data_IF_698971129986
#
_entry.id   IF_698971129986
#
_cell.length_a   1.000
_cell.length_b   1.000
_cell.length_c   1.000
_cell.angle_alpha   90.00
_cell.angle_beta   90.00
_cell.angle_gamma   90.00
#
_symmetry.space_group_name_H-M   'P 1'
#
loop_
_entity.id
_entity.type
_entity.pdbx_description
1 polymer ?
#
# COMPACT_ATOMS: atom_id res chain seq x y z
N UNK A 1 -20.77 13.98 7.25
CA UNK A 1 -20.16 13.48 5.99
C UNK A 1 -19.17 12.85 6.06
N UNK A 2 -19.35 11.39 5.56
CA UNK A 2 -18.13 10.42 5.56
C UNK A 2 -17.04 11.31 4.52
N UNK A 3 -15.61 11.30 5.03
CA UNK A 3 -14.84 11.42 3.59
C UNK A 3 -14.43 10.35 2.66
N UNK A 4 -13.80 10.47 1.60
CA UNK A 4 -13.80 9.72 0.94
C UNK A 4 -12.82 8.37 1.10
N UNK A 5 -11.90 9.02 2.37
CA UNK A 5 -11.00 8.12 2.92
C UNK A 5 -11.96 7.01 3.74
N UNK A 6 -12.91 7.96 4.50
CA UNK A 6 -13.49 6.77 4.83
C UNK A 6 -14.35 5.55 4.69
N UNK A 7 -15.00 5.71 3.48
CA UNK A 7 -15.32 4.72 2.82
C UNK A 7 -14.50 3.36 2.28
N UNK A 8 -13.64 3.72 1.89
CA UNK A 8 -12.68 3.21 0.91
C UNK A 8 -11.72 2.20 2.59
N UNK A 9 -11.13 3.32 3.27
CA UNK A 9 -10.94 2.42 4.91
C UNK A 9 -11.85 1.25 5.40
N UNK A 10 -12.81 1.69 5.38
CA UNK A 10 -14.71 0.73 5.58
C UNK A 10 -14.14 -0.28 5.03
N UNK A 11 -14.21 0.01 3.25
CA UNK A 11 -14.06 -1.24 2.87
C UNK A 11 -13.25 -2.33 2.55
N UNK A 12 -11.55 -1.21 2.69
CA UNK A 12 -10.58 -2.34 3.23
C UNK A 12 -10.33 -2.68 4.54
N UNK A 13 -11.42 -2.59 5.43
CA UNK A 13 -11.46 -2.71 6.62
C UNK A 13 -11.97 -4.01 7.17
N UNK A 14 -13.72 -3.57 6.62
CA UNK A 14 -14.56 -4.10 7.38
C UNK A 14 -14.90 -5.59 6.80
N UNK A 15 -14.63 -6.20 5.04
CA UNK A 15 -14.85 -6.94 4.55
C UNK A 15 -13.31 -8.08 4.79
N UNK A 16 -12.99 -7.98 5.60
CA UNK A 16 -11.90 -9.50 5.67
C UNK A 16 -10.89 -9.54 4.74
N UNK A 17 -10.38 -9.35 3.83
CA UNK A 17 -8.93 -9.44 3.55
C UNK A 17 -7.83 -8.86 4.23
N UNK A 18 -7.70 -7.49 4.55
CA UNK A 18 -6.67 -6.80 5.11
C UNK A 18 -5.91 -7.57 6.67
N UNK A 19 -6.59 -8.31 7.70
CA UNK A 19 -6.02 -9.04 8.38
C UNK A 19 -4.94 -10.46 7.86
N UNK A 20 -5.06 -10.60 6.69
CA UNK A 20 -4.50 -11.46 6.05
C UNK A 20 -2.80 -11.49 6.21
N UNK A 21 -2.48 -10.53 5.28
CA UNK A 21 -1.06 -9.80 5.19
C UNK A 21 -0.88 -9.41 7.38
N UNK A 22 -0.45 -9.81 8.40
CA UNK A 22 0.54 -9.00 8.97
C UNK A 22 1.55 -9.86 8.95
N UNK A 23 1.87 -11.37 9.04
CA UNK A 23 3.06 -11.88 8.91
C UNK A 23 3.19 -13.87 9.18
N UNK A 24 2.07 -13.93 7.80
CA UNK A 24 1.68 -15.00 7.66
C UNK A 24 2.32 -15.59 6.57
N UNK A 25 3.67 -14.95 5.65
CA UNK A 25 5.19 -15.41 5.18
C UNK A 25 6.14 -15.05 5.46
N UNK A 26 6.80 -15.27 7.29
CA UNK A 26 8.00 -15.19 7.52
C UNK A 26 9.01 -15.85 6.15
N UNK A 27 9.76 -15.97 5.96
CA UNK A 27 11.18 -16.27 5.23
C UNK A 27 10.53 -16.83 4.28
N UNK A 28 10.71 -16.20 2.90
CA UNK A 28 11.52 -16.24 1.73
C UNK A 28 12.61 -15.03 0.92
N UNK A 29 13.45 -14.53 1.77
CA UNK A 29 14.07 -13.39 1.29
C UNK A 29 15.31 -14.34 0.36
N UNK A 30 15.53 -14.74 -1.03
CA UNK A 30 16.42 -15.06 -1.57
C UNK A 30 17.14 -13.61 -1.68
N UNK A 31 18.50 -13.66 -1.08
CA UNK A 31 19.31 -12.78 -1.12
C UNK A 31 20.35 -12.86 -2.15
N UNK A 32 21.25 -11.00 -2.70
CA UNK A 32 21.87 -11.13 -3.02
C UNK A 32 22.45 -9.95 -1.92
N UNK A 33 23.29 -10.25 -0.86
CA UNK A 33 24.05 -8.75 -0.47
C UNK A 33 25.08 -8.45 -0.98
N UNK A 34 25.02 -7.13 -1.35
CA UNK A 34 26.05 -6.10 -1.00
C UNK A 34 26.32 -5.71 -0.05
N UNK A 35 28.08 -5.87 0.50
CA UNK A 35 28.41 -5.19 1.63
C UNK A 35 28.52 -3.95 1.92
N UNK A 36 27.14 -3.41 2.28
CA UNK A 36 27.08 -1.85 2.15
C UNK A 36 27.18 -1.82 3.83
N UNK A 37 28.05 -1.41 4.24
CA UNK A 37 28.55 -1.02 5.71
C UNK A 37 27.46 0.78 5.76
N UNK A 38 26.44 0.39 7.14
CA UNK A 38 26.00 1.15 7.54
C UNK A 38 26.25 2.44 8.38
N UNK A 39 26.11 4.15 7.29
CA UNK A 39 26.67 5.20 8.27
C UNK A 39 25.31 5.16 9.07
N UNK A 40 25.12 4.84 10.08
CA UNK A 40 24.34 5.40 11.09
C UNK A 40 23.84 7.29 10.90
N UNK A 41 23.21 7.69 10.29
CA UNK A 41 22.83 9.09 10.62
C UNK A 41 21.53 9.12 11.50
N UNK A 42 21.56 9.55 12.72
CA UNK A 42 20.47 9.70 13.44
C UNK A 42 19.07 10.04 12.50
N UNK A 43 17.80 9.20 12.24
CA UNK A 43 16.77 9.34 11.62
C UNK A 43 16.20 8.40 10.83
N UNK A 44 17.44 8.00 9.29
CA UNK A 44 17.17 7.47 8.70
C UNK A 44 17.85 5.47 8.29
N UNK A 45 17.42 5.06 8.04
CA UNK A 45 17.39 3.52 7.96
C UNK A 45 17.17 3.64 6.58
N UNK A 46 18.06 2.06 6.14
CA UNK A 46 18.37 1.55 4.73
C UNK A 46 17.83 0.23 5.21
N UNK A 47 16.79 -0.30 4.87
CA UNK A 47 16.86 -1.94 5.67
C UNK A 47 17.43 -2.61 4.83
N UNK A 48 17.58 -3.80 6.12
CA UNK A 48 18.70 -5.04 5.29
C UNK A 48 18.01 -5.68 4.29
N UNK A 49 16.84 -6.03 4.74
CA UNK A 49 15.43 -6.98 3.73
C UNK A 49 14.35 -6.07 3.81
N UNK A 50 13.90 -6.41 2.38
CA UNK A 50 13.32 -6.00 1.92
C UNK A 50 12.24 -7.10 0.39
N UNK A 51 10.85 -7.31 0.71
CA UNK A 51 10.07 -8.01 0.13
C UNK A 51 9.04 -7.50 -0.71
N UNK A 52 8.86 -7.84 -1.94
CA UNK A 52 7.81 -7.12 -2.67
C UNK A 52 6.68 -8.14 -2.71
N UNK A 53 5.64 -8.26 -2.71
CA UNK A 53 4.72 -9.26 -3.61
C UNK A 53 2.76 -8.44 -3.26
N UNK A 54 2.74 -8.86 -4.52
CA UNK A 54 0.96 -8.25 -4.99
C UNK A 54 -0.26 -9.08 -5.00
N UNK A 55 -0.99 -8.75 -4.83
CA UNK A 55 -2.72 -9.15 -4.45
C UNK A 55 -3.38 -8.63 -5.22
N UNK A 56 -4.43 -9.16 -5.75
CA UNK A 56 -6.22 -8.43 -6.07
C UNK A 56 -6.89 -8.77 -5.52
N UNK A 57 -7.82 -8.04 -4.46
CA UNK A 57 -9.15 -8.00 -4.11
C UNK A 57 -10.34 -8.09 -4.70
N UNK A 58 -11.30 -8.76 -4.99
CA UNK A 58 -12.57 -8.56 -5.60
C UNK A 58 -13.29 -8.99 -4.60
N UNK A 59 -14.62 -8.03 -4.10
CA UNK A 59 -15.60 -8.12 -3.40
C UNK A 59 -17.28 -7.58 -4.06
N UNK A 60 -18.35 -7.56 -3.30
CA UNK A 60 -19.44 -7.39 -4.64
C UNK A 60 -19.63 -6.26 -4.52
N UNK A 61 -18.56 -4.93 -3.78
CA UNK A 61 -18.63 -3.85 -3.48
C UNK A 61 -17.44 -2.43 -4.43
N UNK A 62 -16.13 -3.96 -4.17
CA UNK A 62 -14.97 -2.74 -4.43
C UNK A 62 -14.20 -3.97 -5.44
N UNK A 63 -13.60 -3.64 -5.95
CA UNK A 63 -11.96 -4.03 -6.78
C UNK A 63 -10.87 -3.63 -6.30
N UNK A 64 -9.69 -3.98 -5.60
CA UNK A 64 -8.16 -3.48 -5.02
C UNK A 64 -7.68 -4.30 -5.61
N UNK A 65 -6.59 -3.95 -5.96
CA UNK A 65 -4.89 -4.01 -6.54
C UNK A 65 -4.01 -3.10 -5.73
N UNK A 66 -3.24 -4.43 -4.83
CA UNK A 66 -1.86 -4.04 -3.67
C UNK A 66 -0.85 -4.52 -4.30
N UNK A 67 0.39 -3.93 -3.97
CA UNK A 67 1.71 -3.96 -3.91
C UNK A 67 2.01 -3.52 -2.15
N UNK A 68 2.24 -4.73 -1.76
CA UNK A 68 2.60 -4.81 0.09
C UNK A 68 4.62 -4.91 -0.22
N UNK A 69 4.90 -4.55 0.38
CA UNK A 69 6.40 -3.68 1.03
C UNK A 69 6.62 -3.91 2.18
N UNK A 70 7.16 -5.38 2.20
CA UNK A 70 7.89 -5.69 3.92
C UNK A 70 9.06 -5.14 4.19
N UNK A 71 9.45 -4.47 4.98
CA UNK A 71 10.69 -3.96 5.49
C UNK A 71 11.25 -4.12 6.82
N UNK A 72 12.48 -4.78 6.67
CA UNK A 72 12.98 -4.86 8.32
C UNK A 72 13.68 -4.10 8.27
N UNK A 73 13.71 -3.74 9.99
CA UNK A 73 14.76 -2.59 10.51
C UNK A 73 16.23 -3.47 11.10
N UNK A 74 17.43 -3.15 10.57
CA UNK A 74 18.76 -4.29 11.22
C UNK A 74 18.86 -3.73 12.20
N UNK A 75 18.47 -2.44 12.95
CA UNK A 75 19.18 -2.17 14.81
C UNK A 75 17.60 -2.63 15.41
N UNK A 76 16.97 -2.59 14.69
CA UNK A 76 15.01 -2.72 15.76
C UNK A 76 15.14 -4.39 15.40
N UNK A 77 14.53 -4.95 16.17
CA UNK A 77 13.20 -6.24 15.50
C UNK A 77 12.13 -5.97 15.28
N UNK A 78 11.90 -4.45 14.42
CA UNK A 78 11.00 -3.86 13.87
C UNK A 78 10.71 -4.26 12.29
N UNK A 79 9.23 -4.94 12.40
CA UNK A 79 8.84 -4.87 11.00
C UNK A 79 7.90 -3.98 10.68
N UNK A 80 8.06 -3.80 8.84
CA UNK A 80 7.10 -2.41 8.49
C UNK A 80 6.91 -3.09 7.25
N UNK A 81 5.31 -3.09 7.48
CA UNK A 81 4.29 -3.18 6.12
C UNK A 81 4.24 -1.91 5.40
N UNK A 82 4.00 -1.73 3.93
CA UNK A 82 3.99 -0.89 3.47
C UNK A 82 3.34 -0.85 2.14
N UNK A 83 1.92 -0.88 1.61
CA UNK A 83 0.76 -1.20 0.67
C UNK A 83 0.49 -0.37 0.28
N UNK A 84 0.99 -0.30 -0.90
CA UNK A 84 0.63 0.43 -2.18
C UNK A 84 -0.64 0.19 -2.37
N UNK A 85 -1.92 0.95 -2.84
CA UNK A 85 -2.53 0.30 -3.75
C UNK A 85 -3.94 1.19 -4.59
N UNK A 86 -4.69 0.61 -5.36
CA UNK A 86 -5.48 1.43 -5.76
C UNK A 86 -7.06 0.52 -6.09
N UNK A 87 -7.20 1.40 -5.51
CA UNK A 87 -9.58 0.48 -5.04
C UNK A 87 -10.15 1.45 -5.86
N UNK A 88 -11.47 0.38 -6.45
CA UNK A 88 -11.83 0.60 -7.42
C UNK A 88 -13.45 0.16 -6.30
N UNK A 89 -14.28 1.62 -6.19
CA UNK A 89 -15.65 1.28 -5.55
C UNK A 89 -16.93 0.81 -6.59
N UNK A 90 -17.04 0.03 -6.48
CA UNK A 90 -18.74 -0.34 -7.76
C UNK A 90 -19.97 0.67 -7.74
N UNK A 91 -19.89 1.19 -6.18
CA UNK A 91 -21.06 1.77 -5.92
C UNK A 91 -21.49 3.21 -5.80
N UNK A 92 -20.32 4.13 -6.51
CA UNK A 92 -20.14 5.16 -7.35
C UNK A 92 -19.15 5.47 -8.20
N UNK A 93 -18.45 4.12 -8.48
CA UNK A 93 -17.48 4.46 -10.05
C UNK A 93 -15.98 5.01 -9.40
N UNK A 94 -15.86 5.17 -8.35
CA UNK A 94 -14.59 5.68 -8.31
C UNK A 94 -13.71 5.02 -8.11
N UNK A 95 -12.25 5.62 -8.17
CA UNK A 95 -10.81 5.13 -7.96
C UNK A 95 -10.08 6.10 -6.96
N UNK A 96 -9.20 5.15 -6.33
CA UNK A 96 -8.94 5.76 -4.76
C UNK A 96 -7.51 4.91 -5.09
N UNK A 97 -6.62 5.80 -5.12
CA UNK A 97 -4.87 5.37 -5.18
C UNK A 97 -4.23 6.02 -3.88
N UNK A 98 -3.49 5.02 -3.35
CA UNK A 98 -2.71 5.40 -1.91
C UNK A 98 -1.65 4.41 -1.73
N UNK A 99 -1.67 4.61 0.11
CA UNK A 99 -0.39 3.37 0.73
C UNK A 99 -1.32 3.66 2.24
N UNK A 100 -1.08 2.21 2.67
CA UNK A 100 -1.55 1.88 4.14
C UNK A 100 -0.17 1.21 4.56
N UNK A 101 0.40 2.15 5.76
CA UNK A 101 1.01 1.30 6.55
C UNK A 101 1.26 1.19 7.95
N UNK A 102 1.54 0.06 8.01
CA UNK A 102 1.72 -0.54 9.55
C UNK A 102 2.74 -0.77 9.84
N UNK A 103 3.38 -0.78 11.50
CA UNK A 103 4.70 -1.31 11.60
C UNK A 103 4.47 -2.11 13.10
N UNK A 104 5.08 -2.97 13.51
CA UNK A 104 5.19 -3.89 14.56
C UNK A 104 6.53 -3.89 15.10
N UNK A 105 6.59 -4.35 16.41
CA UNK A 105 7.77 -5.64 17.19
C UNK A 105 7.52 -6.07 16.45
N UNK A 106 8.49 -7.39 16.22
CA UNK A 106 8.42 -8.67 16.19
C UNK A 106 9.79 -9.33 17.59
N UNK A 107 8.26 -9.71 18.40
CA UNK A 107 8.97 -10.06 19.52
C UNK A 107 9.28 -11.78 19.31
N UNK A 108 9.96 -12.11 20.44
CA UNK A 108 10.41 -13.39 20.16
C UNK A 108 9.28 -14.31 20.46
N UNK A 109 8.00 -14.37 20.46
CA UNK A 109 7.23 -14.69 20.80
C UNK A 109 6.05 -14.52 19.81
N UNK A 110 4.73 -15.43 19.31
CA UNK A 110 4.05 -15.77 18.40
C UNK A 110 3.18 -14.33 17.74
N UNK A 111 2.73 -13.95 19.22
CA UNK A 111 1.92 -12.57 18.71
C UNK A 111 2.53 -11.12 18.33
N UNK A 112 2.35 -10.30 17.24
CA UNK A 112 3.07 -9.76 16.97
C UNK A 112 2.49 -8.31 17.78
N UNK A 113 3.26 -6.92 18.32
CA UNK A 113 2.81 -5.91 18.72
C UNK A 113 2.62 -4.80 17.81
N UNK A 114 1.85 -4.47 17.29
CA UNK A 114 2.01 -3.18 16.39
C UNK A 114 2.01 -2.00 17.07
N UNK A 115 2.74 -1.27 15.92
CA UNK A 115 3.04 0.30 17.25
C UNK A 115 2.23 1.06 16.26
N UNK A 116 1.60 2.00 17.82
CA UNK A 116 0.96 2.96 17.23
C UNK A 116 1.43 4.39 16.51
N UNK A 117 0.85 4.26 14.74
CA UNK A 117 1.84 5.68 14.49
C UNK A 117 1.07 6.80 14.39
N UNK A 118 1.62 7.78 14.63
CA UNK A 118 0.94 8.97 14.63
C UNK A 118 1.45 9.85 13.90
N UNK A 119 2.62 9.18 13.02
CA UNK A 119 2.41 9.94 11.15
C UNK A 119 3.15 8.93 10.42
N UNK A 120 2.50 9.34 8.94
CA UNK A 120 3.76 8.46 7.95
C UNK A 120 3.58 9.61 6.91
N UNK A 121 5.02 9.63 6.10
CA UNK A 121 4.51 9.83 5.01
C UNK A 121 5.99 9.75 4.05
N UNK A 122 5.15 9.75 2.44
CA UNK A 122 6.17 9.21 1.38
C UNK A 122 6.39 10.08 0.79
N UNK A 123 7.83 9.98 0.52
CA UNK A 123 8.57 11.13 -0.03
C UNK A 123 9.49 10.71 -1.62
N UNK A 124 9.58 11.10 -2.31
CA UNK A 124 10.47 11.04 -3.56
C UNK A 124 11.05 11.95 -4.07
N UNK A 125 11.89 11.57 -5.43
CA UNK A 125 12.10 13.17 -5.91
C UNK A 125 11.17 14.07 -6.14
N UNK A 126 10.12 13.30 -7.11
CA UNK A 126 9.05 13.88 -7.65
C UNK A 126 7.49 14.32 -6.98
N UNK A 127 7.46 13.61 -5.58
CA UNK A 127 6.40 13.29 -5.25
C UNK A 127 6.53 13.55 -3.69
N UNK A 128 5.27 13.86 -2.92
CA UNK A 128 5.19 14.04 -1.35
C UNK A 128 4.15 13.77 -0.84
N UNK A 129 3.68 13.36 -0.27
CA UNK A 129 2.18 12.30 -0.03
C UNK A 129 1.53 13.33 0.97
N UNK A 130 2.26 13.84 1.85
CA UNK A 130 1.73 15.19 2.72
C UNK A 130 0.80 16.22 2.15
N UNK A 131 1.21 16.40 0.93
CA UNK A 131 1.26 18.14 0.36
C UNK A 131 -0.35 17.52 -0.10
N UNK A 132 -0.57 16.32 -1.05
CA UNK A 132 -1.17 16.31 -2.00
C UNK A 132 -2.12 14.95 -1.80
N UNK A 133 -2.17 14.34 -0.44
CA UNK A 133 -3.02 13.08 -0.19
C UNK A 133 -3.74 13.53 1.10
N UNK A 134 -4.82 12.64 1.28
CA UNK A 134 -5.70 12.70 2.45
C UNK A 134 -5.48 11.63 3.75
N UNK A 135 -5.14 11.84 4.65
CA UNK A 135 -4.66 11.05 5.56
C UNK A 135 -5.63 10.28 6.33
N UNK A 136 -6.08 8.84 7.25
CA UNK A 136 -6.15 8.85 7.87
C UNK A 136 -5.35 7.87 8.68
N UNK A 137 -5.81 7.89 10.27
CA UNK A 137 -5.19 6.85 11.45
C UNK A 137 -5.95 6.11 11.64
N UNK A 138 -6.11 4.38 11.15
CA UNK A 138 -6.61 3.52 11.77
C UNK A 138 -6.86 3.20 13.02
N UNK A 139 -7.84 2.30 13.71
CA UNK A 139 -7.68 2.23 15.18
C UNK A 139 -6.76 0.84 15.43
N UNK A 140 -5.95 0.27 14.60
CA UNK A 140 -5.01 -0.97 14.80
C UNK A 140 -3.83 -0.34 14.80
N UNK A 141 -3.41 1.20 14.57
CA UNK A 141 -2.34 1.85 14.95
C UNK A 141 -1.87 1.96 13.70
N UNK A 142 -2.51 1.71 12.40
CA UNK A 142 -1.69 1.85 11.05
C UNK A 142 -2.02 2.89 10.46
N UNK A 143 -1.33 3.69 9.37
CA UNK A 143 -1.80 5.05 8.93
C UNK A 143 -2.48 4.49 7.47
N UNK A 144 -3.68 5.23 6.82
CA UNK A 144 -3.41 5.18 5.10
C UNK A 144 -3.47 6.92 4.97
N UNK A 145 -3.30 6.71 3.67
CA UNK A 145 -3.00 8.02 3.01
C UNK A 145 -3.77 7.91 1.25
N UNK A 146 -4.49 8.66 0.84
CA UNK A 146 -5.09 8.01 0.17
C UNK A 146 -5.55 9.67 -1.48
N UNK A 147 -5.62 9.77 -2.57
CA UNK A 147 -6.33 10.23 -3.20
C UNK A 147 -7.02 10.10 -4.14
N UNK A 148 -8.20 10.92 -5.03
CA UNK A 148 -9.23 10.70 -6.08
C UNK A 148 -8.12 11.30 -7.78
N UNK A 149 -8.08 12.49 -6.61
CA UNK A 149 -7.00 13.07 -8.16
C UNK A 149 -6.12 12.40 -9.13
N UNK A 150 -6.20 12.13 -10.41
CA UNK A 150 -5.86 11.45 -11.11
C UNK A 150 -4.30 11.73 -11.33
N UNK A 151 -4.03 13.05 -11.08
CA UNK A 151 -2.53 13.30 -11.43
C UNK A 151 -1.83 12.90 -10.22
N UNK A 152 -2.13 13.66 -8.99
CA UNK A 152 -1.62 12.87 -8.17
C UNK A 152 -1.42 11.63 -7.60
N UNK A 153 -2.21 11.00 -8.19
CA UNK A 153 -2.30 9.14 -7.96
C UNK A 153 -1.41 8.36 -8.89
N UNK A 154 -1.40 9.63 -9.87
CA UNK A 154 -0.03 8.71 -11.66
C UNK A 154 1.24 8.85 -10.93
N UNK A 155 1.58 10.31 -9.67
CA UNK A 155 2.80 10.84 -9.46
C UNK A 155 3.34 9.83 -8.45
N UNK A 156 2.31 9.32 -7.58
CA UNK A 156 2.59 8.73 -6.64
C UNK A 156 2.90 7.03 -7.14
N UNK A 157 1.92 6.19 -7.98
CA UNK A 157 2.64 5.19 -8.35
C UNK A 157 3.88 5.27 -9.48
N UNK A 158 4.10 6.11 -9.84
CA UNK A 158 5.28 6.62 -10.49
C UNK A 158 6.48 6.17 -9.71
N UNK A 159 6.36 7.26 -8.68
CA UNK A 159 7.53 7.57 -7.62
C UNK A 159 7.64 6.35 -6.95
N UNK A 160 6.71 5.47 -6.72
CA UNK A 160 6.77 4.11 -6.13
C UNK A 160 7.20 3.32 -6.97
N UNK A 161 6.76 2.57 -7.82
CA UNK A 161 7.01 1.91 -8.88
C UNK A 161 8.24 2.17 -9.53
N UNK A 162 9.00 3.07 -9.49
CA UNK A 162 10.78 3.60 -9.84
C UNK A 162 11.57 3.25 -8.83
N UNK A 163 10.94 2.79 -7.14
CA UNK A 163 12.33 2.61 -6.44
C UNK A 163 12.79 3.36 -5.81
N UNK A 164 13.06 4.46 -5.54
CA UNK A 164 13.69 5.57 -4.87
C UNK A 164 12.50 7.27 -3.99
N UNK A 165 12.55 6.23 -2.92
CA UNK A 165 11.63 6.60 -1.99
C UNK A 165 12.06 6.59 -0.99
N UNK A 166 11.57 7.46 0.06
CA UNK A 166 11.74 7.95 1.51
C UNK A 166 10.08 7.60 1.99
N UNK A 167 10.24 6.47 3.30
CA UNK A 167 8.71 6.40 4.12
C UNK A 167 9.24 7.01 5.22
N UNK A 168 8.86 8.02 5.92
CA UNK A 168 9.06 8.53 6.81
C UNK A 168 7.24 7.84 8.08
N UNK A 169 8.22 7.45 9.53
CA UNK A 169 7.11 6.84 10.52
C UNK A 169 7.56 7.78 11.59
N UNK A 170 6.26 7.94 12.11
CA UNK A 170 6.25 8.72 13.00
C UNK A 170 5.61 8.07 14.34
N UNK A 171 5.98 7.89 15.73
CA UNK A 171 5.02 6.95 16.88
C UNK A 171 4.99 8.39 18.26
N UNK A 172 4.47 8.34 18.97
CA UNK A 172 4.71 9.77 20.12
C UNK A 172 5.88 9.99 20.53
N UNK A 173 7.04 8.72 20.83
CA UNK A 173 8.46 9.26 21.09
C UNK A 173 9.33 9.28 20.14
N UNK A 174 9.04 8.57 18.45
CA UNK A 174 10.06 8.68 17.96
C UNK A 174 9.60 8.97 16.39
N UNK A 175 11.11 9.61 16.29
CA UNK A 175 10.57 9.59 14.50
C UNK A 175 11.81 8.75 13.64
N UNK A 176 11.59 8.17 12.43
CA UNK A 176 12.50 7.58 11.81
C UNK A 176 12.12 7.42 10.36
N UNK A 177 12.94 7.10 9.19
CA UNK A 177 12.58 7.18 7.69
C UNK A 177 13.47 5.84 7.46
N UNK A 178 12.20 5.16 6.35
CA UNK A 178 13.56 4.14 5.82
C UNK A 178 13.43 4.83 4.18
N UNK A 179 14.52 4.17 4.20
CA UNK A 179 15.30 4.80 2.33
C UNK A 179 14.55 3.19 1.72
N UNK A 180 14.22 3.63 0.76
CA UNK A 180 14.08 2.46 -0.38
C UNK A 180 14.62 2.71 -1.81
N UNK A 181 15.61 2.30 -2.30
CA UNK A 181 16.46 2.18 -3.37
C UNK A 181 16.37 1.04 -4.63
N UNK A 182 15.62 0.34 -4.05
CA UNK A 182 15.18 -1.17 -4.91
C UNK A 182 13.51 -0.79 -5.76
N UNK A 183 13.48 -0.78 -6.59
CA UNK A 183 12.32 -1.15 -7.61
C UNK A 183 11.14 -2.18 -7.12
N UNK A 184 10.02 -2.50 -7.77
CA UNK A 184 9.66 -3.49 -7.53
C UNK A 184 10.38 -4.38 -8.62
N UNK A 185 10.33 -6.29 -8.29
CA UNK A 185 10.37 -6.55 -9.33
C UNK A 185 9.86 -6.44 -9.98
N UNK A 186 10.17 -6.86 -11.76
CA UNK A 186 9.65 -6.86 -13.04
C UNK A 186 8.12 -7.45 -12.53
N UNK A 187 8.18 -9.24 -12.02
CA UNK A 187 6.99 -10.21 -11.85
C UNK A 187 6.01 -9.33 -11.05
N UNK A 188 6.07 -8.49 -9.86
CA UNK A 188 5.39 -7.85 -8.87
C UNK A 188 4.65 -6.44 -9.80
N UNK A 189 5.76 -5.72 -10.99
CA UNK A 189 5.34 -4.20 -11.60
C UNK A 189 4.38 -5.31 -12.62
N UNK A 190 4.27 -6.16 -13.44
CA UNK A 190 3.61 -6.80 -14.46
C UNK A 190 2.05 -7.26 -13.71
N UNK A 191 2.39 -8.04 -12.96
CA UNK A 191 1.00 -8.28 -11.62
C UNK A 191 0.42 -7.12 -11.29
N UNK A 192 0.68 -6.47 -10.71
CA UNK A 192 0.10 -4.94 -10.21
C UNK A 192 -0.74 -4.05 -11.80
N UNK A 193 0.28 -4.14 -12.50
CA UNK A 193 -0.20 -3.27 -13.73
C UNK A 193 -1.39 -4.27 -14.72
N UNK A 194 -1.26 -5.33 -14.53
CA UNK A 194 -2.67 -5.91 -15.02
C UNK A 194 -3.91 -5.78 -14.20
N UNK A 195 -3.74 -6.10 -12.51
CA UNK A 195 -4.67 -5.70 -12.16
C UNK A 195 -5.17 -4.32 -12.25
N UNK A 196 -4.56 -2.96 -12.27
CA UNK A 196 -4.84 -1.76 -12.51
C UNK A 196 -5.54 -2.29 -13.54
N UNK A 197 -5.42 -2.40 -15.40
CA UNK A 197 -5.77 -2.94 -16.26
C UNK A 197 -7.33 -3.13 -16.13
N UNK A 198 -7.35 -4.48 -14.85
CA UNK A 198 -8.58 -5.10 -15.13
C UNK A 198 -9.28 -4.44 -14.38
N UNK A 199 -9.12 -3.51 -12.96
CA UNK A 199 -9.61 -2.32 -12.47
C UNK A 199 -10.46 -1.28 -13.05
N UNK A 200 -9.68 -0.56 -14.20
CA UNK A 200 -9.99 0.52 -14.92
C UNK A 200 -11.02 0.03 -16.23
N UNK A 201 -10.78 -0.91 -16.50
CA UNK A 201 -11.66 -1.96 -17.49
C UNK A 201 -13.21 -1.55 -17.24
N UNK A 202 -13.81 -0.72 -18.57
CA UNK A 202 -15.26 -0.55 -18.14
C UNK A 202 -16.26 -1.93 -17.43
N UNK A 203 -16.55 -1.91 -16.90
CA UNK A 203 -17.37 -2.94 -16.47
C UNK A 203 -18.47 -3.09 -17.71
N UNK A 204 -18.53 -3.46 -19.16
CA UNK A 204 -19.33 -4.04 -19.95
C UNK A 204 -20.51 -4.63 -19.99
N UNK A 205 -20.99 -4.70 -18.68
CA UNK A 205 -22.26 -5.48 -18.13
C UNK A 205 -23.73 -4.87 -18.67
N UNK A 206 -24.09 -5.45 -20.04
CA UNK A 206 -25.49 -5.51 -20.37
C UNK A 206 -25.78 -4.39 -21.36
N UNK A 207 -25.93 -4.28 -22.24
CA UNK A 207 -26.37 -3.18 -23.91
C UNK A 207 -26.79 -4.55 -24.62
N UNK A 208 -26.78 -6.04 -24.45
CA UNK A 208 -26.53 -7.02 -25.47
C UNK A 208 -28.16 -8.50 -24.94
N UNK A 209 -29.30 -7.60 -24.47
CA UNK A 209 -30.55 -7.99 -25.00
C UNK A 209 -31.49 -6.76 -25.48
N UNK A 210 -30.86 -6.56 -27.11
CA UNK A 210 -31.54 -6.44 -28.02
C UNK A 210 -31.90 -7.37 -29.05
N UNK A 211 -33.47 -8.17 -27.97
CA UNK A 211 -33.72 -9.46 -29.16
C UNK A 211 -35.51 -9.74 -28.56
N UNK A 212 -36.55 -8.57 -28.52
CA UNK A 212 -37.47 -9.74 -28.58
C UNK A 212 -38.69 -8.41 -28.42
N UNK A 213 -39.32 -8.50 -29.80
CA UNK A 213 -40.77 -8.24 -30.47
C UNK A 213 -41.05 -7.04 -30.38
N UNK A 214 -41.23 -6.16 -31.73
CA UNK A 214 -42.09 -5.02 -32.41
C UNK A 214 -43.09 -6.16 -33.55
N UNK A 215 -44.11 -6.42 -32.90
CA UNK A 215 -45.22 -7.21 -33.81
C UNK A 215 -45.77 -5.67 -34.30
N UNK A 216 -46.00 -6.01 -35.87
CA UNK A 216 -47.04 -5.01 -36.35
C UNK A 216 -48.13 -5.22 -36.27
#
# INVERSE_FOLDING_TARGET
MATNADILSELLYEKGGMVRSLFARAALIAGLAGINMPVAVAGTIVPDAIGYTYNLDETDDAKICEITLDMQNPATPELVEFTAFAGYDKSNASVAIGFITMAAHQPLSEELQLLDLSAATFTSHTFRSADDMDYEVHKDGGIMAATLDRVVASNFLQAFVGGDFELTLATAGSTWSYKISAAPPAEVQNGFAKCLEELLRPSVSLLDEAGGSIAL
#
